data_IF_317494380238
#
_entry.id   IF_317494380238
#
_cell.length_a   1.000
_cell.length_b   1.000
_cell.length_c   1.000
_cell.angle_alpha   90.00
_cell.angle_beta   90.00
_cell.angle_gamma   90.00
#
_symmetry.space_group_name_H-M   'P 1'
#
loop_
_entity.id
_entity.type
_entity.pdbx_description
1 polymer ?
#
# COMPACT_ATOMS: atom_id res chain seq x y z
N UNK A 1 6.75 8.25 -9.48
CA UNK A 1 7.86 8.96 -8.79
C UNK A 1 7.52 9.10 -6.98
N UNK A 2 6.54 10.02 -6.83
CA UNK A 2 6.52 9.80 -5.18
C UNK A 2 6.10 9.07 -4.65
N UNK A 3 4.78 8.01 -5.06
CA UNK A 3 4.12 6.97 -4.60
C UNK A 3 5.27 5.52 -4.06
N UNK A 4 6.07 5.74 -5.04
CA UNK A 4 7.53 4.69 -5.14
C UNK A 4 8.41 4.48 -3.47
N UNK A 5 8.67 6.04 -3.28
CA UNK A 5 9.30 6.88 -1.98
C UNK A 5 8.07 6.47 -0.76
N UNK A 6 6.87 6.47 -0.77
CA UNK A 6 5.81 6.10 -0.20
C UNK A 6 5.62 4.87 0.58
N UNK A 7 6.10 4.22 -0.50
CA UNK A 7 5.73 2.78 -0.43
C UNK A 7 7.14 2.34 0.23
N UNK A 8 8.20 2.85 -0.22
CA UNK A 8 9.36 2.31 0.58
C UNK A 8 9.82 2.83 1.75
N UNK A 9 9.05 4.40 2.60
CA UNK A 9 9.14 4.61 3.69
C UNK A 9 8.24 3.94 4.61
N UNK A 10 6.58 3.00 4.30
CA UNK A 10 6.29 2.47 5.19
C UNK A 10 6.77 0.99 5.24
N UNK A 11 7.58 0.72 4.11
CA UNK A 11 8.13 -0.86 4.30
C UNK A 11 9.42 -0.93 5.15
N UNK A 12 9.33 0.46 5.62
CA UNK A 12 11.38 0.64 6.39
C UNK A 12 10.83 0.84 7.91
N UNK A 13 9.25 1.39 7.81
CA UNK A 13 8.79 1.35 9.56
C UNK A 13 8.29 -0.14 10.34
N UNK A 14 8.12 -0.85 8.76
CA UNK A 14 7.63 -2.21 9.18
C UNK A 14 9.10 -3.07 9.63
N UNK A 15 10.13 -2.91 9.15
CA UNK A 15 11.14 -3.30 9.21
C UNK A 15 11.94 -2.99 10.30
N UNK A 16 11.79 -2.14 10.83
CA UNK A 16 12.37 -1.39 12.00
C UNK A 16 11.37 -2.00 12.76
N UNK A 17 9.86 -2.08 13.24
CA UNK A 17 9.23 -2.91 14.24
C UNK A 17 9.48 -4.68 14.10
N UNK A 18 10.21 -5.26 13.06
CA UNK A 18 10.82 -6.78 13.25
C UNK A 18 12.03 -6.99 13.54
N UNK A 19 13.01 -5.89 12.98
CA UNK A 19 14.38 -6.44 13.26
C UNK A 19 14.90 -5.36 14.20
N UNK A 20 14.49 -4.18 14.02
CA UNK A 20 15.49 -3.12 14.58
C UNK A 20 15.04 -2.70 16.51
N UNK A 21 15.24 -4.13 17.00
CA UNK A 21 15.16 -3.38 18.33
C UNK A 21 13.54 -3.69 19.05
N UNK A 22 12.44 -3.70 18.10
CA UNK A 22 11.12 -3.63 18.33
C UNK A 22 10.38 -2.53 18.20
N UNK A 23 9.31 -1.83 18.75
CA UNK A 23 8.01 -0.90 18.52
C UNK A 23 8.26 -1.01 20.41
N UNK A 24 7.78 -0.21 21.03
CA UNK A 24 7.39 0.21 22.01
C UNK A 24 5.54 0.10 22.43
N UNK A 25 5.70 -1.25 23.27
CA UNK A 25 4.31 -1.68 23.51
C UNK A 25 3.45 -1.13 24.88
N UNK A 26 2.55 -0.04 24.87
CA UNK A 26 1.91 0.18 26.26
C UNK A 26 0.71 -0.66 26.68
N UNK A 27 0.70 -1.92 25.76
CA UNK A 27 -0.33 -2.72 26.33
C UNK A 27 -0.06 -4.46 26.85
N UNK A 28 1.73 -4.19 26.95
CA UNK A 28 2.42 -5.67 27.22
C UNK A 28 1.63 -5.46 28.81
N UNK A 29 1.42 -6.68 28.91
CA UNK A 29 0.77 -7.20 30.88
C UNK A 29 2.27 -7.05 31.74
N UNK A 30 3.39 -7.32 31.22
CA UNK A 30 4.63 -6.95 32.17
C UNK A 30 5.36 -5.86 31.93
N UNK A 31 4.89 -5.04 31.86
CA UNK A 31 5.03 -2.98 31.64
C UNK A 31 5.07 -2.77 30.40
N UNK A 32 5.51 -1.12 30.18
CA UNK A 32 5.85 -0.36 29.08
C UNK A 32 7.14 -0.70 28.51
N UNK A 33 7.59 -1.96 28.00
CA UNK A 33 8.62 -2.22 27.09
C UNK A 33 9.00 -2.30 25.67
N UNK A 34 10.04 -2.33 25.44
CA UNK A 34 10.16 -2.26 23.76
C UNK A 34 10.54 -3.52 23.57
N UNK A 35 9.40 -4.26 22.47
CA UNK A 35 9.29 -5.69 22.13
C UNK A 35 9.39 -5.74 20.71
N UNK A 36 10.01 -6.73 20.48
CA UNK A 36 10.00 -7.56 18.51
C UNK A 36 8.63 -7.57 18.54
N UNK A 37 8.08 -7.59 17.59
CA UNK A 37 6.63 -7.94 16.81
C UNK A 37 6.90 -9.53 16.48
N UNK A 38 6.81 -10.56 16.72
CA UNK A 38 7.23 -11.67 16.07
C UNK A 38 5.86 -12.29 15.50
N UNK A 39 4.93 -11.98 15.71
CA UNK A 39 3.18 -12.42 15.48
C UNK A 39 2.33 -11.39 14.87
N UNK A 40 2.80 -10.71 13.76
CA UNK A 40 1.87 -10.12 13.23
C UNK A 40 0.46 -10.40 12.30
N UNK A 41 -0.49 -10.12 12.58
CA UNK A 41 -1.83 -9.91 12.36
C UNK A 41 -1.58 -9.75 10.74
N UNK A 42 -1.65 -10.69 9.81
CA UNK A 42 -1.60 -10.45 8.25
C UNK A 42 -2.85 -10.95 7.89
N UNK A 43 -3.79 -11.10 8.70
CA UNK A 43 -5.20 -11.70 7.89
C UNK A 43 -5.86 -10.30 7.62
N UNK A 44 -6.46 -10.65 5.83
CA UNK A 44 -7.44 -9.09 5.30
C UNK A 44 -8.38 -8.95 6.77
N UNK A 45 -9.17 -9.64 6.88
CA UNK A 45 -11.06 -10.09 7.10
C UNK A 45 -10.59 -8.91 7.92
N UNK A 46 -9.69 -9.11 8.99
CA UNK A 46 -9.63 -8.43 10.22
C UNK A 46 -9.08 -6.60 9.69
N UNK A 47 -8.03 -6.69 9.54
CA UNK A 47 -7.32 -5.42 9.13
C UNK A 47 -8.39 -4.52 7.94
N UNK A 48 -8.94 -4.98 6.79
CA UNK A 48 -10.34 -4.63 6.30
C UNK A 48 -11.67 -4.17 7.09
N UNK A 49 -11.86 -5.08 8.25
CA UNK A 49 -13.01 -4.69 9.43
C UNK A 49 -12.58 -3.76 10.07
N UNK A 50 -11.36 -3.35 9.98
CA UNK A 50 -11.75 -1.81 11.15
C UNK A 50 -11.76 -0.93 10.07
N UNK A 51 -11.50 -0.51 8.90
CA UNK A 51 -12.05 -0.13 7.91
C UNK A 51 -13.12 -0.03 6.98
N UNK A 52 -14.30 -1.31 7.66
CA UNK A 52 -15.52 -1.05 7.02
C UNK A 52 -16.57 -0.36 8.46
N UNK A 53 -16.03 -0.72 9.82
CA UNK A 53 -16.52 -0.39 11.02
C UNK A 53 -17.25 1.12 11.07
N UNK A 54 -18.25 1.20 11.58
CA UNK A 54 -19.03 2.11 11.52
C UNK A 54 -18.25 3.62 12.02
N UNK A 55 -17.72 4.77 12.22
CA UNK A 55 -17.48 5.58 12.08
C UNK A 55 -18.27 6.80 12.78
N UNK A 56 -19.44 6.24 13.81
CA UNK A 56 -20.15 6.76 14.36
C UNK A 56 -20.60 5.64 15.86
N UNK A 57 -20.57 6.53 16.83
CA UNK A 57 -20.41 5.93 18.37
C UNK A 57 -19.72 5.29 18.80
N UNK A 58 -19.82 4.10 19.68
CA UNK A 58 -18.14 3.58 20.67
C UNK A 58 -17.65 2.53 20.02
N UNK A 59 -18.06 1.99 18.28
CA UNK A 59 -17.87 0.93 17.64
C UNK A 59 -16.15 1.55 17.56
N UNK A 60 -15.61 2.84 16.83
CA UNK A 60 -14.44 3.42 16.58
C UNK A 60 -13.81 2.92 15.40
N UNK A 61 -14.00 3.41 14.47
CA UNK A 61 -13.62 3.26 13.03
C UNK A 61 -11.87 2.68 12.83
N UNK A 62 -10.79 3.35 12.16
CA UNK A 62 -9.67 3.28 12.42
C UNK A 62 -9.18 3.54 13.54
N UNK A 63 -9.98 4.17 14.27
CA UNK A 63 -8.99 4.75 15.49
C UNK A 63 -9.55 3.52 16.74
N UNK A 64 -10.42 2.94 16.91
CA UNK A 64 -10.50 1.26 17.36
C UNK A 64 -8.88 0.31 17.51
N UNK A 65 -8.47 0.50 16.83
CA UNK A 65 -6.85 0.10 16.92
C UNK A 65 -6.42 -0.04 18.38
N UNK A 66 -6.23 -0.88 19.04
CA UNK A 66 -5.84 -1.41 19.90
C UNK A 66 -4.34 -2.05 20.39
N UNK A 67 -4.29 -3.22 18.90
CA UNK A 67 -2.73 -3.87 18.96
C UNK A 67 -2.09 -3.38 18.39
N UNK A 68 -0.76 -3.00 18.84
CA UNK A 68 0.39 -2.74 17.63
C UNK A 68 0.36 -3.68 16.44
N UNK A 69 0.18 -4.86 16.85
CA UNK A 69 0.04 -5.82 15.75
C UNK A 69 -0.58 -5.64 15.21
N UNK A 70 -1.99 -5.19 14.68
CA UNK A 70 -2.90 -4.63 13.97
C UNK A 70 -2.07 -3.50 13.10
N UNK A 71 -1.72 -2.25 13.80
CA UNK A 71 -1.11 -1.32 13.44
C UNK A 71 0.02 -1.62 12.05
N UNK A 72 1.09 -2.27 13.11
CA UNK A 72 2.09 -2.59 11.57
C UNK A 72 1.43 -3.96 11.17
N UNK A 73 0.57 -4.87 10.84
CA UNK A 73 0.00 -5.22 10.07
C UNK A 73 -0.78 -4.64 8.71
N UNK A 74 -1.68 -3.52 9.21
CA UNK A 74 -2.45 -2.28 8.65
C UNK A 74 -0.74 -1.84 7.46
N UNK A 75 0.07 -1.12 8.40
CA UNK A 75 1.53 -0.76 7.26
C UNK A 75 1.62 -1.82 6.35
N UNK A 76 1.98 -3.03 6.50
CA UNK A 76 2.17 -4.08 5.31
C UNK A 76 1.35 -3.78 4.36
N UNK A 77 -0.21 -3.94 4.62
CA UNK A 77 -1.15 -4.45 3.65
C UNK A 77 -1.30 -3.18 3.04
N UNK A 78 -1.13 -1.75 3.74
CA UNK A 78 -0.84 -0.52 2.94
C UNK A 78 0.36 -0.55 2.00
N UNK A 79 1.82 -0.55 2.62
CA UNK A 79 2.55 -0.68 1.73
C UNK A 79 2.63 -1.04 0.43
N UNK A 80 2.03 -3.05 0.39
CA UNK A 80 1.25 -3.61 -0.31
C UNK A 80 0.67 -3.01 -1.44
N UNK A 81 -0.45 -2.31 -1.29
CA UNK A 81 -1.46 -1.87 -1.90
C UNK A 81 -0.50 -0.74 -2.74
N UNK A 82 0.00 -0.23 -1.88
CA UNK A 82 0.51 1.34 -2.87
C UNK A 82 1.07 0.51 -3.83
N UNK A 83 1.84 -0.37 -3.69
CA UNK A 83 2.66 -0.46 -4.75
C UNK A 83 2.31 -1.50 -5.84
N UNK A 84 1.02 -2.23 -5.62
CA UNK A 84 0.59 -3.06 -6.64
C UNK A 84 0.00 -1.87 -7.80
N UNK A 85 -1.25 -0.84 -6.89
CA UNK A 85 -1.50 0.39 -7.38
C UNK A 85 -0.39 0.89 -8.07
N UNK A 86 0.51 1.23 -7.75
CA UNK A 86 1.86 1.95 -8.67
C UNK A 86 2.19 1.11 -9.80
N UNK A 87 2.37 -0.33 -9.80
CA UNK A 87 2.89 -0.99 -10.79
C UNK A 87 1.93 -0.97 -11.80
N UNK A 88 0.41 -0.81 -11.75
CA UNK A 88 -0.81 -0.82 -12.53
C UNK A 88 -0.67 0.62 -13.48
N UNK A 89 -0.77 1.28 -12.61
CA UNK A 89 -0.92 2.94 -13.40
C UNK A 89 0.49 2.88 -14.23
N UNK A 90 1.94 2.48 -14.22
CA UNK A 90 3.00 2.84 -15.01
C UNK A 90 3.10 2.12 -15.91
N UNK A 91 2.49 0.47 -15.86
CA UNK A 91 1.78 -0.54 -16.92
C UNK A 91 0.63 0.30 -18.18
N UNK A 92 -0.34 1.03 -17.54
CA UNK A 92 -1.65 1.09 -17.98
C UNK A 92 -0.88 2.53 -18.89
N UNK A 93 -0.07 3.24 -18.18
CA UNK A 93 0.79 4.60 -19.19
C UNK A 93 1.43 4.22 -20.43
N UNK A 94 2.46 2.98 -20.28
CA UNK A 94 3.04 2.54 -20.97
C UNK A 94 2.21 1.86 -22.47
N UNK A 95 1.29 1.12 -21.79
CA UNK A 95 0.56 1.04 -23.13
C UNK A 95 -0.66 2.00 -23.68
N UNK A 96 -0.69 2.89 -23.15
CA UNK A 96 -1.11 4.41 -23.95
C UNK A 96 -0.33 5.07 -24.90
N UNK A 97 1.17 5.04 -24.56
CA UNK A 97 2.19 5.32 -25.24
C UNK A 97 2.53 4.42 -26.42
N UNK A 98 2.70 3.42 -26.33
CA UNK A 98 2.42 2.57 -27.59
C UNK A 98 1.43 2.61 -28.23
N UNK A 99 0.19 2.20 -27.78
CA UNK A 99 -1.27 2.49 -28.53
C UNK A 99 -1.36 3.86 -29.62
N UNK A 100 -0.78 4.61 -28.86
CA UNK A 100 -1.10 6.15 -29.30
C UNK A 100 0.26 6.46 -29.99
N UNK A 101 1.43 6.25 -30.10
CA UNK A 101 2.51 5.98 -31.34
C UNK A 101 2.05 5.00 -32.80
N UNK A 102 1.25 3.79 -32.07
CA UNK A 102 0.69 2.99 -33.26
C UNK A 102 -0.28 3.55 -33.75
N UNK A 103 -1.01 4.24 -33.44
CA UNK A 103 -2.38 5.03 -34.31
C UNK A 103 -1.98 5.83 -35.16
N UNK A 104 -0.38 6.85 -34.87
CA UNK A 104 -0.42 8.19 -35.09
C UNK A 104 0.53 7.58 -36.28
N UNK A 105 1.04 6.67 -36.54
CA UNK A 105 2.20 5.61 -36.91
C UNK A 105 1.43 4.90 -38.29
N UNK A 106 0.38 4.89 -38.25
CA UNK A 106 -0.61 4.13 -39.13
C UNK A 106 -1.56 4.81 -39.88
N UNK A 107 -1.84 6.01 -39.48
CA UNK A 107 -2.46 7.12 -39.57
C UNK A 107 -1.85 8.24 -40.87
N UNK A 108 -0.50 8.03 -40.45
CA UNK A 108 0.81 8.32 -41.26
C UNK A 108 1.09 7.79 -42.61
N UNK A 109 1.23 6.23 -42.51
CA UNK A 109 1.08 5.29 -43.39
C UNK A 109 -0.12 5.73 -44.59
N UNK A 110 -1.26 5.66 -43.75
CA UNK A 110 -2.79 5.74 -44.75
C UNK A 110 -2.63 7.33 -45.73
N UNK A 111 -2.30 8.27 -44.94
CA UNK A 111 -2.19 9.42 -45.93
C UNK A 111 -0.93 9.88 -47.06
N UNK A 112 0.12 9.17 -46.75
CA UNK A 112 0.78 8.73 -47.63
C UNK A 112 0.58 7.96 -48.95
N UNK A 113 0.21 6.59 -48.69
CA UNK A 113 -0.43 5.49 -49.75
C UNK A 113 -1.40 6.29 -50.19
N UNK A 114 -2.24 7.76 -50.00
CA UNK A 114 -3.15 7.79 -50.71
C UNK A 114 -3.13 9.12 -50.92
N UNK A 115 -1.98 9.88 -51.99
CA UNK A 115 -2.14 10.65 -52.75
C UNK A 115 -2.68 10.86 -54.15
N UNK A 116 -3.77 10.70 -54.31
CA UNK A 116 -4.88 11.22 -54.91
C UNK A 116 -5.79 10.28 -55.04
#
# INVERSE_FOLDING_TARGET
>A
MTTILLGLGVFLLVFKALYFGGVYDTWASEGRDVRKITNLTLIPSIIFGYLLKSPFGWEGWIVSVDDLKNIIGGHVWLGFLIRVVSIYYYLKVIKLLMTGRNQKITLTCEIIEDPL
#
